data_IF_723536214236
#
_entry.id   IF_723536214236
#
_cell.length_a   1.000
_cell.length_b   1.000
_cell.length_c   1.000
_cell.angle_alpha   90.00
_cell.angle_beta   90.00
_cell.angle_gamma   90.00
#
_symmetry.space_group_name_H-M   'P 1'
#
loop_
_entity.id
_entity.type
_entity.pdbx_description
1 polymer ?
#
# COMPACT_ATOMS: atom_id res chain seq x y z
N UNK A 1 11.33 -20.34 -9.99
CA UNK A 1 10.13 -20.40 -10.63
C UNK A 1 10.27 -19.47 -12.24
N UNK A 2 9.49 -20.12 -12.96
CA UNK A 2 10.20 -19.45 -14.36
C UNK A 2 9.17 -18.07 -14.42
N UNK A 3 9.88 -17.08 -14.90
CA UNK A 3 9.18 -15.95 -15.26
C UNK A 3 8.52 -16.11 -16.62
N UNK A 4 7.36 -15.69 -16.77
CA UNK A 4 7.52 -15.24 -17.97
C UNK A 4 8.28 -14.63 -18.45
N UNK A 5 8.44 -14.85 -20.13
CA UNK A 5 9.76 -14.42 -20.60
C UNK A 5 9.85 -12.72 -21.07
N UNK A 6 8.28 -12.47 -21.59
CA UNK A 6 7.96 -11.36 -21.21
C UNK A 6 8.16 -10.18 -20.64
N UNK A 7 7.77 -10.68 -18.85
CA UNK A 7 7.98 -9.73 -17.71
C UNK A 7 9.68 -9.69 -17.59
N UNK A 8 10.22 -10.74 -18.13
CA UNK A 8 11.99 -10.36 -18.15
C UNK A 8 12.34 -9.49 -18.55
N UNK A 9 11.92 -9.23 -20.05
CA UNK A 9 11.68 -7.98 -20.98
C UNK A 9 11.95 -6.62 -20.66
N UNK A 10 10.93 -6.64 -19.74
CA UNK A 10 10.82 -4.88 -19.26
C UNK A 10 11.31 -5.07 -17.50
N UNK A 11 11.97 -6.43 -16.81
CA UNK A 11 12.79 -6.48 -15.47
C UNK A 11 13.30 -5.03 -15.22
N UNK A 12 14.60 -4.88 -15.86
CA UNK A 12 15.25 -3.69 -15.52
C UNK A 12 14.02 -2.44 -15.61
N UNK A 13 12.80 -1.92 -16.26
CA UNK A 13 12.09 -0.94 -16.27
C UNK A 13 11.51 -1.00 -14.75
N UNK A 14 11.06 -2.42 -14.02
CA UNK A 14 10.59 -2.18 -13.09
C UNK A 14 11.36 -2.05 -11.94
N UNK A 15 12.72 -2.44 -12.32
CA UNK A 15 13.36 -2.42 -11.18
C UNK A 15 13.78 -0.94 -10.67
N UNK A 16 13.98 -0.04 -12.26
CA UNK A 16 14.01 1.30 -12.20
C UNK A 16 12.79 2.33 -11.77
N UNK A 17 11.59 1.96 -11.46
CA UNK A 17 10.20 2.45 -10.89
C UNK A 17 9.92 1.82 -9.96
N UNK A 18 10.55 1.16 -9.18
CA UNK A 18 10.01 0.11 -7.70
C UNK A 18 11.22 1.63 -6.83
N UNK A 19 12.82 1.39 -7.51
CA UNK A 19 13.62 2.15 -6.83
C UNK A 19 13.38 4.05 -7.05
N UNK A 20 13.03 4.29 -8.20
CA UNK A 20 12.32 5.56 -8.04
C UNK A 20 11.48 5.84 -7.11
N UNK A 21 9.88 5.16 -6.87
CA UNK A 21 8.95 5.26 -5.81
C UNK A 21 10.03 5.56 -4.89
N UNK A 22 11.02 4.14 -4.35
CA UNK A 22 11.56 3.92 -3.31
C UNK A 22 12.32 5.23 -2.76
N UNK A 23 13.04 6.21 -3.37
CA UNK A 23 13.72 6.85 -3.34
C UNK A 23 12.93 8.21 -3.26
N UNK A 24 11.77 8.40 -3.47
CA UNK A 24 10.66 9.44 -3.41
C UNK A 24 9.48 8.97 -2.49
N UNK A 25 9.16 8.63 -1.29
CA UNK A 25 8.17 8.11 -0.41
C UNK A 25 7.35 9.25 -0.01
N UNK A 26 6.04 8.51 0.35
CA UNK A 26 5.10 9.61 0.27
C UNK A 26 3.96 8.94 1.40
N UNK A 27 3.53 9.56 2.28
CA UNK A 27 3.03 9.37 3.76
C UNK A 27 1.43 9.10 2.97
N UNK A 28 0.47 8.64 3.86
CA UNK A 28 -1.01 8.24 3.67
C UNK A 28 -1.56 9.46 2.97
N UNK A 29 -2.48 9.56 2.04
CA UNK A 29 -3.57 10.76 1.31
C UNK A 29 -2.38 11.42 0.59
N UNK A 30 -0.82 11.58 0.84
CA UNK A 30 0.14 12.64 0.28
C UNK A 30 0.54 12.08 -0.92
N UNK A 31 0.29 10.40 -1.66
CA UNK A 31 1.03 9.77 -2.33
C UNK A 31 0.88 10.39 -3.97
N UNK A 32 0.95 11.98 -3.96
CA UNK A 32 0.41 12.65 -5.02
C UNK A 32 1.39 11.82 -5.95
N UNK A 33 2.54 11.99 -6.16
CA UNK A 33 3.90 11.79 -7.02
C UNK A 33 3.91 10.57 -7.45
N UNK A 34 3.10 9.51 -6.51
CA UNK A 34 2.91 7.71 -6.90
C UNK A 34 2.39 7.87 -7.58
N UNK A 35 1.04 8.29 -7.34
CA UNK A 35 -0.23 8.51 -7.91
C UNK A 35 -0.37 8.86 -9.60
N UNK A 36 0.19 9.69 -9.55
CA UNK A 36 0.22 10.57 -11.10
C UNK A 36 1.79 9.15 -11.65
N UNK A 37 2.72 8.89 -11.31
CA UNK A 37 3.45 7.88 -12.22
C UNK A 37 2.78 6.67 -12.54
N UNK A 38 1.61 6.62 -11.13
CA UNK A 38 1.29 5.10 -11.60
C UNK A 38 0.13 5.08 -12.65
N UNK A 39 -1.18 6.42 -12.85
CA UNK A 39 -1.47 6.67 -13.65
C UNK A 39 -1.19 6.83 -14.84
N UNK A 40 -0.18 7.41 -14.96
CA UNK A 40 0.59 7.70 -16.61
C UNK A 40 1.23 6.44 -16.89
N UNK A 41 1.81 5.44 -16.36
CA UNK A 41 2.18 4.42 -16.89
C UNK A 41 0.91 3.82 -17.37
N UNK A 42 -0.25 3.53 -16.27
CA UNK A 42 -1.58 2.71 -16.74
C UNK A 42 -1.82 3.59 -18.06
N UNK A 43 -2.25 4.43 -18.73
CA UNK A 43 -2.39 5.23 -19.50
C UNK A 43 -1.69 5.16 -20.48
N UNK A 44 -0.42 5.03 -20.73
CA UNK A 44 0.85 4.89 -21.68
C UNK A 44 0.09 3.33 -22.09
N UNK A 45 -0.30 2.50 -21.83
CA UNK A 45 -0.45 0.95 -22.02
C UNK A 45 -2.12 0.69 -22.47
N UNK A 46 -2.77 1.91 -22.42
CA UNK A 46 -4.06 2.08 -23.00
C UNK A 46 -4.83 1.31 -22.01
N UNK A 47 -4.88 1.29 -20.72
CA UNK A 47 -5.51 0.84 -19.67
C UNK A 47 -6.39 2.39 -19.33
N UNK A 48 -7.78 2.27 -19.07
CA UNK A 48 -8.24 3.27 -19.31
C UNK A 48 -8.28 3.48 -17.38
N UNK A 49 -8.16 4.46 -16.99
CA UNK A 49 -7.43 5.13 -15.63
C UNK A 49 -8.86 5.99 -15.01
N UNK A 50 -8.96 5.67 -13.68
CA UNK A 50 -9.66 6.76 -12.74
C UNK A 50 -8.93 6.86 -11.34
N UNK A 51 -8.78 8.15 -11.12
CA UNK A 51 -7.90 8.78 -9.79
C UNK A 51 -8.69 9.70 -9.00
N UNK A 52 -8.04 9.88 -7.75
CA UNK A 52 -8.63 10.40 -6.86
C UNK A 52 -9.43 9.75 -6.07
N UNK A 53 -9.78 8.77 -6.42
CA UNK A 53 -10.44 7.85 -5.24
C UNK A 53 -9.81 7.69 -3.76
N UNK A 54 -10.41 7.58 -2.77
CA UNK A 54 -10.04 8.02 -1.42
C UNK A 54 -8.86 9.34 -1.22
N UNK A 55 -8.51 10.29 -2.25
CA UNK A 55 -7.00 11.06 -2.30
C UNK A 55 -6.61 10.89 -3.40
N UNK A 56 -5.91 9.90 -3.22
CA UNK A 56 -4.61 9.78 -4.45
C UNK A 56 -4.78 8.13 -4.80
N UNK A 57 -5.80 7.46 -4.58
CA UNK A 57 -5.90 6.01 -4.67
C UNK A 57 -6.27 6.27 -6.97
N UNK A 58 -5.74 5.25 -7.32
CA UNK A 58 -5.60 5.05 -8.66
C UNK A 58 -6.81 3.71 -8.92
N UNK A 59 -7.43 3.64 -9.57
CA UNK A 59 -8.24 2.30 -10.48
C UNK A 59 -7.94 2.57 -11.82
N UNK A 60 -6.89 1.27 -12.27
CA UNK A 60 -7.25 0.93 -13.71
C UNK A 60 -8.28 -0.15 -14.22
N UNK A 61 -8.60 0.29 -15.73
CA UNK A 61 -9.76 -0.48 -15.71
C UNK A 61 -9.46 -1.50 -17.15
N UNK A 62 -9.47 -2.88 -17.36
CA UNK A 62 -8.90 -3.44 -18.16
C UNK A 62 -9.71 -4.34 -18.87
N UNK A 63 -10.17 -4.86 -20.12
CA UNK A 63 -11.10 -5.36 -20.84
C UNK A 63 -10.26 -6.63 -21.56
N UNK A 64 -10.35 -7.93 -20.85
CA UNK A 64 -9.63 -8.72 -22.18
C UNK A 64 -10.70 -9.07 -23.36
N UNK A 65 -9.97 -9.88 -24.32
CA UNK A 65 -10.55 -10.23 -25.51
C UNK A 65 -11.31 -11.26 -25.64
N UNK A 66 -12.24 -11.74 -24.17
CA UNK A 66 -12.89 -12.22 -24.12
C UNK A 66 -14.69 -11.58 -24.12
N UNK A 67 -15.48 -12.26 -23.80
CA UNK A 67 -17.23 -11.49 -23.65
C UNK A 67 -17.39 -11.93 -22.26
N UNK A 68 -17.18 -12.60 -21.51
CA UNK A 68 -17.54 -13.02 -19.62
C UNK A 68 -17.52 -11.45 -19.28
N UNK A 69 -18.29 -11.67 -18.28
CA UNK A 69 -18.91 -10.68 -17.41
C UNK A 69 -18.08 -10.30 -16.01
N UNK A 70 -16.97 -11.87 -15.71
CA UNK A 70 -16.67 -11.89 -14.94
C UNK A 70 -15.88 -10.86 -14.76
N UNK A 71 -14.83 -10.74 -13.72
CA UNK A 71 -14.31 -9.51 -12.97
C UNK A 71 -13.59 -9.99 -11.66
N UNK A 72 -11.65 -9.23 -11.73
CA UNK A 72 -10.86 -9.60 -10.57
C UNK A 72 -10.48 -7.76 -10.14
N UNK A 73 -10.47 -7.44 -9.19
CA UNK A 73 -9.34 -6.60 -8.50
C UNK A 73 -7.88 -7.33 -8.23
N UNK A 74 -7.32 -6.57 -8.64
CA UNK A 74 -5.55 -6.59 -8.07
C UNK A 74 -5.24 -5.57 -7.72
N UNK A 75 -4.68 -5.90 -6.17
CA UNK A 75 -4.67 -4.68 -5.24
C UNK A 75 -3.16 -4.34 -4.83
N UNK A 76 -2.80 -3.41 -5.15
CA UNK A 76 -1.47 -3.31 -4.34
C UNK A 76 -1.61 -1.65 -3.33
N UNK A 77 -0.65 -1.42 -1.89
CA UNK A 77 -0.84 -0.24 -1.66
C UNK A 77 -0.13 0.78 -1.87
N UNK A 78 0.61 1.97 -1.47
CA UNK A 78 1.08 3.19 -2.16
C UNK A 78 2.11 3.70 -1.42
N UNK A 79 1.33 3.93 -0.23
CA UNK A 79 1.85 4.58 1.09
C UNK A 79 3.17 4.28 1.99
N UNK A 80 4.05 5.23 2.17
CA UNK A 80 5.13 5.10 3.30
C UNK A 80 5.45 5.40 4.60
N UNK A 81 5.91 4.80 5.32
CA UNK A 81 5.99 4.91 6.71
C UNK A 81 6.99 6.47 7.28
N UNK A 82 6.32 6.89 8.48
CA UNK A 82 6.84 8.35 8.85
C UNK A 82 7.87 7.75 9.75
N UNK A 83 9.07 7.30 9.18
CA UNK A 83 10.54 6.71 9.52
C UNK A 83 11.63 7.39 8.75
N UNK A 84 13.09 7.28 9.18
CA UNK A 84 14.36 7.43 8.65
C UNK A 84 15.04 6.39 8.10
N UNK A 85 15.24 6.50 7.00
CA UNK A 85 15.88 5.05 6.09
C UNK A 85 17.06 5.30 7.16
N UNK A 86 17.66 4.25 7.69
CA UNK A 86 19.37 3.89 8.39
C UNK A 86 19.90 3.22 6.91
N UNK A 87 19.76 2.68 6.01
CA UNK A 87 20.43 1.72 5.13
C UNK A 87 21.15 3.21 3.87
N UNK A 88 22.11 2.19 3.41
CA UNK A 88 22.94 3.35 2.60
C UNK A 88 22.65 2.76 0.92
N UNK A 89 21.43 2.27 0.56
CA UNK A 89 21.62 1.64 -1.01
C UNK A 89 21.33 3.05 -1.23
N UNK A 90 21.87 2.98 -3.30
CA UNK A 90 21.58 3.95 -3.90
C UNK A 90 20.62 4.68 -4.40
N UNK A 91 19.61 3.61 -4.06
CA UNK A 91 18.21 4.20 -3.81
C UNK A 91 17.54 4.92 -2.68
N UNK A 92 18.17 4.76 -2.13
CA UNK A 92 18.04 5.61 -0.36
C UNK A 92 16.85 6.52 -1.04
N UNK A 93 15.93 6.75 0.46
CA UNK A 93 14.81 7.71 0.51
C UNK A 93 15.73 9.30 0.26
N UNK A 94 14.64 10.36 -0.60
CA UNK A 94 15.35 11.22 -0.53
C UNK A 94 14.54 12.36 0.44
N UNK A 95 13.45 11.78 1.07
CA UNK A 95 12.66 12.20 1.40
C UNK A 95 12.70 12.52 3.32
N UNK A 96 13.37 13.08 4.12
CA UNK A 96 13.77 12.91 5.12
C UNK A 96 12.66 12.43 6.41
N UNK A 97 12.79 11.79 6.99
CA UNK A 97 11.54 11.28 8.18
C UNK A 97 10.38 10.25 7.43
N UNK A 98 11.00 9.98 5.97
CA UNK A 98 9.35 9.02 5.09
C UNK A 98 10.66 7.69 4.32
N UNK A 99 9.83 6.72 4.46
CA UNK A 99 10.68 5.38 4.11
C UNK A 99 9.80 4.37 3.73
N UNK A 100 9.82 3.46 2.48
CA UNK A 100 9.38 2.58 2.25
C UNK A 100 9.68 1.16 2.85
N UNK A 101 9.64 1.41 4.51
CA UNK A 101 9.76 0.31 4.82
C UNK A 101 9.30 -0.90 4.82
N UNK A 102 7.84 -0.84 4.82
CA UNK A 102 7.00 -1.88 4.26
C UNK A 102 7.23 -2.64 2.98
N UNK A 103 7.55 -1.96 1.93
CA UNK A 103 7.72 -2.46 0.86
C UNK A 103 7.06 -1.79 -0.46
N UNK A 104 5.61 -0.95 -0.14
CA UNK A 104 4.49 -0.58 -0.85
C UNK A 104 4.88 -0.30 -2.23
N UNK A 105 6.35 0.31 -2.22
CA UNK A 105 7.36 0.62 -3.50
C UNK A 105 7.20 -0.43 -4.95
N UNK A 106 7.49 -1.82 -4.04
CA UNK A 106 7.60 -3.29 -4.52
C UNK A 106 6.04 -3.10 -5.39
N UNK A 107 5.04 -3.12 -4.15
CA UNK A 107 3.73 -3.92 -4.40
C UNK A 107 2.97 -3.26 -5.66
N UNK A 108 3.11 -2.26 -5.66
CA UNK A 108 2.90 -0.79 -6.70
C UNK A 108 3.63 -1.18 -7.87
N UNK A 109 5.12 -1.62 -7.59
CA UNK A 109 5.85 -1.93 -9.19
C UNK A 109 5.43 -3.19 -9.37
N UNK A 110 4.95 -4.31 -8.75
CA UNK A 110 4.83 -5.97 -8.41
C UNK A 110 3.14 -5.86 -9.96
N UNK A 111 2.65 -4.48 -9.66
CA UNK A 111 0.92 -4.50 -9.42
C UNK A 111 0.74 -3.89 -11.06
N UNK A 112 2.36 -3.04 -11.15
CA UNK A 112 2.02 -2.23 -12.77
C UNK A 112 2.84 -3.21 -13.60
N UNK A 113 3.88 -4.47 -13.18
CA UNK A 113 4.58 -5.29 -13.78
C UNK A 113 3.34 -6.49 -14.64
N UNK A 114 2.23 -6.70 -13.92
CA UNK A 114 0.96 -7.38 -13.89
C UNK A 114 0.04 -6.31 -14.97
N UNK A 115 -0.24 -5.27 -14.90
CA UNK A 115 -1.29 -4.40 -15.87
C UNK A 115 -0.59 -4.24 -16.98
N UNK A 116 0.86 -4.05 -17.20
CA UNK A 116 1.76 -3.93 -18.37
C UNK A 116 1.25 -5.27 -19.19
N UNK A 117 1.95 -6.34 -18.48
CA UNK A 117 1.92 -7.60 -19.34
C UNK A 117 0.13 -8.25 -19.76
N UNK A 118 -0.73 -7.62 -18.83
CA UNK A 118 -1.85 -8.01 -19.44
C UNK A 118 -2.69 -7.05 -20.47
N UNK A 119 -2.08 -5.82 -20.14
CA UNK A 119 -2.80 -4.66 -21.31
C UNK A 119 -2.08 -5.36 -22.52
N UNK A 120 -0.48 -5.59 -22.75
CA UNK A 120 0.13 -5.88 -24.16
C UNK A 120 -0.64 -7.74 -24.71
N UNK A 121 -0.88 -8.02 -23.64
CA UNK A 121 -1.50 -10.16 -24.67
C UNK A 121 -2.78 -9.65 -24.24
N UNK A 122 -3.71 -9.02 -23.68
CA UNK A 122 -5.02 -9.14 -23.59
C UNK A 122 -5.74 -10.75 -23.37
N UNK A 123 -4.66 -11.69 -23.06
CA UNK A 123 -5.33 -12.96 -23.43
C UNK A 123 -5.94 -13.40 -22.09
N UNK A 124 -7.18 -12.76 -21.74
CA UNK A 124 -7.94 -13.38 -20.89
C UNK A 124 -9.51 -12.96 -21.16
N UNK A 125 -10.48 -13.46 -19.91
CA UNK A 125 -11.85 -13.32 -20.41
C UNK A 125 -12.15 -12.89 -19.35
N UNK A 126 -12.83 -11.28 -19.19
CA UNK A 126 -13.55 -10.34 -18.30
C UNK A 126 -13.19 -9.33 -18.01
N UNK A 127 -12.42 -8.66 -17.11
CA UNK A 127 -12.32 -7.47 -16.81
C UNK A 127 -11.11 -7.96 -15.16
N UNK A 128 -10.50 -6.93 -15.62
CA UNK A 128 -9.62 -6.31 -14.14
C UNK A 128 -9.60 -5.18 -13.92
N UNK A 129 -9.13 -5.20 -12.58
CA UNK A 129 -9.44 -3.80 -12.37
C UNK A 129 -7.96 -3.73 -11.31
N UNK A 130 -7.26 -2.91 -11.84
CA UNK A 130 -5.70 -2.85 -10.99
C UNK A 130 -6.11 -1.90 -9.54
N UNK A 131 -5.96 -2.12 -8.85
CA UNK A 131 -6.40 -0.97 -7.44
C UNK A 131 -5.32 -0.50 -6.57
N UNK A 132 -4.79 0.33 -7.05
CA UNK A 132 -3.79 1.13 -6.03
C UNK A 132 -4.47 1.61 -5.26
N UNK A 133 -3.87 1.35 -4.01
CA UNK A 133 -4.41 2.07 -2.66
C UNK A 133 -3.84 2.55 -1.75
N UNK A 134 -4.24 4.15 -1.43
CA UNK A 134 -3.81 4.68 -0.80
C UNK A 134 -3.56 4.59 0.83
N UNK A 135 -2.80 5.20 1.92
CA UNK A 135 -2.80 5.32 3.65
C UNK A 135 -3.40 3.87 3.55
N UNK A 136 -2.69 2.95 3.49
CA UNK A 136 -2.60 1.40 4.29
C UNK A 136 -1.97 1.39 5.68
N UNK A 137 -0.66 2.07 5.88
CA UNK A 137 -0.08 2.32 7.30
C UNK A 137 -1.28 3.23 8.30
N UNK A 138 -2.03 3.15 8.48
CA UNK A 138 -2.92 4.40 9.22
C UNK A 138 -4.15 4.72 9.35
N UNK A 139 -4.26 5.20 7.69
CA UNK A 139 -5.58 5.92 7.40
C UNK A 139 -6.49 5.62 7.20
N UNK A 140 -6.41 4.03 7.02
CA UNK A 140 -7.69 3.71 6.53
C UNK A 140 -8.19 3.65 5.20
N UNK A 141 -7.30 3.83 4.11
CA UNK A 141 -7.63 4.17 2.53
C UNK A 141 -7.90 3.28 1.89
N UNK A 142 -8.31 1.75 2.41
CA UNK A 142 -8.74 0.56 1.47
C UNK A 142 -10.50 1.34 2.34
N UNK A 143 -10.27 1.24 3.62
CA UNK A 143 -11.92 1.62 3.78
C UNK A 143 -12.91 2.73 3.22
N UNK A 144 -11.89 4.12 3.25
CA UNK A 144 -12.08 5.43 2.60
C UNK A 144 -12.83 4.88 1.11
N UNK A 145 -11.89 4.42 0.41
CA UNK A 145 -12.05 3.69 -1.18
C UNK A 145 -13.59 3.05 -1.50
N UNK A 146 -13.64 2.18 -0.10
CA UNK A 146 -14.79 1.47 -0.19
C UNK A 146 -16.13 2.10 0.35
N UNK A 147 -16.23 3.29 1.18
CA UNK A 147 -17.28 4.44 1.30
C UNK A 147 -17.44 5.09 0.63
N UNK A 148 -16.33 5.29 -0.47
CA UNK A 148 -16.58 6.32 -1.92
C UNK A 148 -17.43 5.97 -2.94
N UNK A 149 -17.39 4.04 -2.59
CA UNK A 149 -18.25 3.52 -3.54
C UNK A 149 -17.70 2.66 -4.69
N UNK A 150 -15.83 1.72 -4.43
CA UNK A 150 -15.53 1.27 -5.14
C UNK A 150 -15.95 0.39 -6.16
N UNK A 151 -16.74 -0.22 -5.38
CA UNK A 151 -17.13 -2.16 -5.40
C UNK A 151 -17.83 -1.58 -6.49
N UNK A 152 -19.21 -0.50 -5.93
CA UNK A 152 -20.26 0.28 -6.33
C UNK A 152 -19.71 0.66 -8.22
N UNK A 153 -18.52 1.12 -8.99
CA UNK A 153 -18.13 1.70 -9.74
C UNK A 153 -17.25 0.42 -10.36
N UNK A 154 -16.65 -0.34 -9.42
CA UNK A 154 -15.46 -1.33 -10.35
C UNK A 154 -15.81 -2.87 -9.93
N UNK A 155 -17.15 -3.02 -10.32
CA UNK A 155 -17.52 -4.49 -9.52
C UNK A 155 -16.65 -5.73 -9.64
N UNK A 156 -16.67 -6.40 -8.53
CA UNK A 156 -15.39 -7.56 -8.33
C UNK A 156 -15.96 -8.89 -7.96
N UNK A 157 -15.49 -9.92 -8.35
CA UNK A 157 -16.39 -11.07 -8.02
C UNK A 157 -15.10 -11.44 -7.04
N UNK A 158 -13.94 -11.20 -7.24
CA UNK A 158 -13.07 -11.52 -6.11
C UNK A 158 -11.78 -10.18 -6.36
N UNK A 159 -11.27 -10.07 -5.13
CA UNK A 159 -10.41 -9.16 -4.58
C UNK A 159 -8.51 -9.97 -3.91
N UNK A 160 -7.49 -10.10 -4.90
CA UNK A 160 -6.61 -10.16 -4.52
C UNK A 160 -5.39 -9.25 -4.41
N UNK A 161 -4.50 -8.95 -3.11
CA UNK A 161 -3.12 -8.45 -2.83
C UNK A 161 -2.30 -9.10 -2.63
N UNK A 162 -0.98 -8.98 -2.83
CA UNK A 162 0.06 -9.79 -2.28
C UNK A 162 1.40 -8.99 -1.34
N UNK A 163 1.58 -9.14 0.15
CA UNK A 163 2.69 -8.67 0.64
C UNK A 163 3.68 -9.50 0.82
N UNK A 164 4.64 -8.30 0.68
CA UNK A 164 6.07 -9.18 0.58
C UNK A 164 6.45 -9.49 2.42
N UNK A 165 7.34 -10.63 2.28
CA UNK A 165 7.83 -10.98 3.40
C UNK A 165 9.38 -11.42 3.60
N UNK A 166 9.61 -10.55 3.97
CA UNK A 166 11.19 -11.20 4.28
C UNK A 166 11.68 -12.28 5.08
N UNK A 167 10.59 -13.07 5.42
CA UNK A 167 10.81 -14.38 6.62
C UNK A 167 10.62 -15.72 5.60
N UNK A 168 10.22 -15.04 4.15
CA UNK A 168 10.17 -16.58 3.59
C UNK A 168 11.29 -16.50 2.21
N UNK A 169 11.74 -17.36 1.98
CA UNK A 169 12.46 -17.79 0.91
C UNK A 169 12.04 -16.92 -0.34
N UNK A 170 12.79 -16.24 -0.85
CA UNK A 170 12.64 -15.42 -2.00
C UNK A 170 12.38 -16.50 -3.15
N UNK A 171 11.08 -16.46 -3.82
CA UNK A 171 10.66 -17.54 -5.02
C UNK A 171 9.46 -17.63 -3.94
N UNK A 172 8.89 -18.16 -2.83
CA UNK A 172 8.20 -18.62 -2.14
C UNK A 172 6.87 -17.97 -2.16
N UNK A 173 5.61 -18.40 -2.67
CA UNK A 173 4.34 -17.68 -1.55
C UNK A 173 3.86 -18.98 -0.90
N UNK A 174 2.92 -17.87 -0.02
CA UNK A 174 1.87 -18.34 1.17
C UNK A 174 0.89 -17.93 1.40
N UNK A 175 0.10 -18.91 1.43
CA UNK A 175 -1.72 -18.40 1.40
C UNK A 175 -2.46 -19.67 2.59
N UNK A 176 -3.29 -19.21 3.20
CA UNK A 176 -3.83 -20.04 3.97
C UNK A 176 -5.72 -19.58 3.66
N UNK A 177 -6.31 -20.55 4.12
CA UNK A 177 -8.06 -20.39 4.26
C UNK A 177 -7.95 -19.24 5.83
N UNK A 178 -8.96 -18.60 5.80
CA UNK A 178 -9.36 -17.36 7.53
C UNK A 178 -8.12 -16.52 7.26
N UNK A 179 -8.36 -15.64 8.42
CA UNK A 179 -7.46 -14.64 9.09
C UNK A 179 -6.02 -15.17 8.87
N UNK A 180 -5.44 -13.96 7.73
CA UNK A 180 -4.07 -14.05 7.36
C UNK A 180 -2.50 -13.06 7.88
N UNK A 181 -3.57 -11.72 8.05
CA UNK A 181 -2.90 -10.59 8.68
C UNK A 181 -3.69 -10.01 10.30
N UNK A 182 -2.74 -9.75 10.64
CA UNK A 182 -3.40 -9.35 12.23
C UNK A 182 -4.39 -7.96 11.82
N UNK A 183 -5.15 -7.78 13.06
CA UNK A 183 -5.94 -6.60 13.18
C UNK A 183 -5.09 -5.74 14.01
N UNK A 184 -5.43 -4.66 14.10
CA UNK A 184 -4.29 -3.13 15.04
C UNK A 184 -5.74 -2.56 15.50
N UNK A 185 -5.72 -2.05 16.88
CA UNK A 185 -6.58 -1.29 17.82
C UNK A 185 -5.45 0.06 17.64
N UNK A 186 -5.95 1.38 18.13
CA UNK A 186 -5.12 2.58 18.49
C UNK A 186 -6.02 2.80 19.80
N UNK A 187 -5.39 2.41 20.95
CA UNK A 187 -6.06 3.21 22.08
C UNK A 187 -4.72 4.58 22.18
N UNK A 188 -5.75 6.03 22.70
CA UNK A 188 -4.96 6.74 23.37
C UNK A 188 -5.67 7.33 24.46
N UNK A 189 -4.70 7.13 25.61
CA UNK A 189 -5.00 7.38 26.76
C UNK A 189 -4.51 8.73 27.08
N UNK A 190 -5.25 9.91 28.04
CA UNK A 190 -4.59 10.91 28.28
C UNK A 190 -4.91 10.72 29.85
N UNK A 191 -3.83 11.03 30.44
CA UNK A 191 -3.63 11.50 31.87
C UNK A 191 -3.58 13.02 32.73
N UNK A 192 -4.58 13.49 33.05
CA UNK A 192 -4.54 14.70 33.76
C UNK A 192 -4.00 14.83 35.02
N UNK A 193 -3.04 15.54 35.28
CA UNK A 193 -1.80 15.32 36.32
C UNK A 193 -2.21 17.02 37.11
N UNK A 194 -1.26 17.03 38.37
CA UNK A 194 -1.66 18.07 39.21
C UNK A 194 -0.38 18.25 39.76
N UNK A 195 0.40 19.32 39.29
CA UNK A 195 1.74 19.39 39.87
C UNK A 195 1.69 19.96 41.03
N UNK A 196 2.73 19.46 42.44
CA UNK A 196 2.67 19.83 43.76
C UNK A 196 4.34 20.19 43.88
N UNK A 197 4.32 21.03 44.77
CA UNK A 197 6.11 21.14 45.40
C UNK A 197 6.57 19.64 45.82
N UNK A 198 7.99 19.44 45.49
CA UNK A 198 8.05 17.80 45.96
C UNK A 198 8.65 17.52 47.25
N UNK A 199 8.16 18.45 48.10
CA UNK A 199 8.05 18.32 49.54
C UNK A 199 6.95 17.46 49.77
N UNK A 200 5.63 17.75 49.45
CA UNK A 200 4.50 17.44 49.12
C UNK A 200 3.65 16.64 48.37
N UNK A 201 4.64 15.42 47.87
CA UNK A 201 3.82 14.86 47.41
C UNK A 201 2.76 14.53 46.78
N UNK A 202 1.79 14.18 48.39
CA UNK A 202 0.42 13.91 48.92
C UNK A 202 -0.49 15.45 47.85
N UNK A 203 -0.42 16.36 47.69
CA UNK A 203 -0.77 17.23 47.31
C UNK A 203 -0.93 17.38 45.80
N UNK A 204 -0.33 16.14 45.15
CA UNK A 204 -0.17 16.57 43.65
C UNK A 204 -1.00 15.13 42.99
N UNK A 205 -0.91 14.90 41.90
CA UNK A 205 -1.58 14.01 40.78
C UNK A 205 -0.28 13.15 40.20
N UNK A 206 0.52 12.49 40.43
CA UNK A 206 1.81 11.94 39.79
C UNK A 206 1.28 10.62 38.55
N UNK A 207 1.72 11.39 37.13
CA UNK A 207 0.48 10.81 35.78
C UNK A 207 1.55 10.05 35.52
N UNK A 208 2.91 9.42 36.19
CA UNK A 208 3.84 8.32 35.75
C UNK A 208 3.21 7.04 37.00
N UNK A 209 2.77 7.43 37.81
CA UNK A 209 2.14 6.38 38.87
C UNK A 209 0.82 5.57 38.47
N UNK A 210 0.19 6.63 37.70
CA UNK A 210 -1.38 6.09 36.87
C UNK A 210 -0.75 5.47 35.96
N UNK A 211 0.32 5.86 34.84
CA UNK A 211 0.41 5.17 34.04
C UNK A 211 1.12 3.72 34.22
N UNK A 212 1.86 3.84 35.09
CA UNK A 212 2.61 2.36 35.16
C UNK A 212 0.99 1.45 36.02
N UNK A 213 0.19 1.66 36.36
CA UNK A 213 -0.81 0.85 36.79
C UNK A 213 -1.64 0.84 35.87
N UNK A 214 -1.93 1.30 34.91
CA UNK A 214 -2.62 0.84 33.73
C UNK A 214 -1.63 0.19 32.62
N UNK A 215 -0.33 0.32 32.89
CA UNK A 215 0.07 -1.31 31.75
C UNK A 215 0.13 -2.31 32.29
N UNK A 216 0.01 -2.04 33.83
CA UNK A 216 0.14 -3.57 34.78
C UNK A 216 -1.37 -4.64 34.74
#
# INVERSE_FOLDING_TARGET
MPIYNRIADFHEDLVATRRDIHAHPELGFEEHRTSDLVAQQLESWGIEVHRNIATTGVVGVLKGSGNSKRSIGLRADMDALPMDEEGTPEHRSKNAGKMHACGHDGHTTMLLGAARYLAETKNFDGTVHFIFQPAEEGGGGGRVMVEEGLFDKFECDTVWGMHNSPNLPAGTLAIRPGPLMAAVDMAKITINAQGCHAAQPHMGKDPIAVGVQLYT
#
